data_IF_963705376926
#
_entry.id   IF_963705376926
#
_cell.length_a   1.000
_cell.length_b   1.000
_cell.length_c   1.000
_cell.angle_alpha   90.00
_cell.angle_beta   90.00
_cell.angle_gamma   90.00
#
_symmetry.space_group_name_H-M   'P 1'
#
loop_
_entity.id
_entity.type
_entity.pdbx_description
1 polymer ?
#
# COMPACT_ATOMS: atom_id res chain seq x y z
N UNK A 1 0.94 20.31 -23.53
CA UNK A 1 1.59 20.51 -22.37
C UNK A 1 1.01 19.83 -21.25
N UNK A 2 -0.15 19.20 -21.42
CA UNK A 2 -0.91 18.04 -20.59
C UNK A 2 -1.22 16.69 -20.78
N UNK A 3 -0.24 16.31 -20.90
CA UNK A 3 0.04 14.84 -21.90
C UNK A 3 -0.18 14.19 -20.21
N UNK A 4 -0.95 12.86 -20.80
CA UNK A 4 -0.37 11.66 -19.71
C UNK A 4 0.57 11.08 -18.61
N UNK A 5 1.92 11.70 -19.35
CA UNK A 5 3.40 11.52 -18.70
C UNK A 5 3.37 12.82 -18.07
N UNK A 6 2.85 13.58 -18.00
CA UNK A 6 2.92 14.85 -16.58
C UNK A 6 3.00 14.59 -15.61
N UNK A 7 2.02 13.62 -15.35
CA UNK A 7 1.51 13.15 -13.56
C UNK A 7 2.25 12.14 -13.38
N UNK A 8 3.92 11.80 -13.53
CA UNK A 8 4.69 11.10 -13.46
C UNK A 8 6.05 11.90 -13.48
N UNK A 9 5.93 12.65 -14.06
CA UNK A 9 7.52 13.49 -14.13
C UNK A 9 8.16 14.19 -12.55
N UNK A 10 7.50 14.17 -11.60
CA UNK A 10 7.72 14.71 -10.58
C UNK A 10 7.71 15.85 -10.27
N UNK A 11 6.99 17.14 -10.77
CA UNK A 11 7.02 18.13 -10.98
C UNK A 11 5.50 18.40 -10.52
N UNK A 12 5.63 19.69 -10.00
CA UNK A 12 3.74 19.67 -9.60
C UNK A 12 3.47 21.25 -10.43
N UNK A 13 4.03 21.70 -11.23
CA UNK A 13 4.09 22.45 -11.99
C UNK A 13 4.24 22.26 -13.61
N UNK A 14 3.49 20.72 -13.89
CA UNK A 14 3.21 20.27 -14.95
C UNK A 14 1.87 18.90 -14.43
N UNK A 15 0.97 18.86 -14.83
CA UNK A 15 0.05 17.75 -15.11
C UNK A 15 -0.83 17.16 -16.45
N UNK A 16 -1.04 16.28 -16.29
CA UNK A 16 -2.43 15.88 -16.84
C UNK A 16 -3.46 16.41 -16.65
N UNK A 17 -4.03 16.90 -17.73
CA UNK A 17 -5.33 17.59 -17.66
C UNK A 17 -6.71 16.97 -18.85
N UNK A 18 -7.71 16.54 -18.34
CA UNK A 18 -8.53 16.20 -19.14
C UNK A 18 -9.28 17.17 -20.14
N UNK A 19 -9.75 16.58 -21.55
CA UNK A 19 -10.42 17.82 -22.44
C UNK A 19 -11.03 18.77 -21.69
N UNK A 20 -11.13 19.60 -22.77
CA UNK A 20 -11.77 20.85 -21.79
C UNK A 20 -13.38 20.67 -21.77
N UNK A 21 -14.24 21.35 -21.21
CA UNK A 21 -15.44 21.01 -20.66
C UNK A 21 -15.72 19.25 -20.40
N UNK A 22 -14.79 18.45 -20.38
CA UNK A 22 -15.20 17.33 -19.82
C UNK A 22 -15.14 17.24 -17.91
N UNK A 23 -15.96 16.33 -17.73
CA UNK A 23 -16.43 16.74 -15.88
C UNK A 23 -15.41 15.13 -15.07
N UNK A 24 -15.12 14.54 -16.16
CA UNK A 24 -14.61 13.22 -15.85
C UNK A 24 -13.15 13.11 -16.69
N UNK A 25 -12.67 11.56 -16.44
CA UNK A 25 -11.18 11.37 -17.48
C UNK A 25 -10.79 9.90 -16.65
N UNK A 26 -9.81 9.46 -17.34
CA UNK A 26 -9.22 8.18 -16.98
C UNK A 26 -7.62 8.35 -17.13
N UNK A 27 -7.09 8.14 -15.75
CA UNK A 27 -5.34 8.03 -16.65
C UNK A 27 -5.18 6.54 -16.06
N UNK A 28 -4.12 5.73 -16.93
CA UNK A 28 -3.92 4.60 -17.13
C UNK A 28 -2.43 4.11 -16.44
N UNK A 29 -1.69 3.93 -15.94
CA UNK A 29 -0.55 3.49 -15.36
C UNK A 29 -0.06 2.53 -16.33
N UNK A 30 0.44 1.95 -17.28
CA UNK A 30 1.49 1.11 -17.19
C UNK A 30 2.58 0.89 -16.92
N UNK A 31 2.86 -0.29 -15.62
CA UNK A 31 4.49 -0.19 -15.49
C UNK A 31 5.41 -1.27 -16.17
N UNK A 32 6.49 -1.13 -15.89
CA UNK A 32 7.56 -1.33 -17.00
C UNK A 32 7.62 -3.36 -16.37
N UNK A 33 7.45 -3.53 -14.96
CA UNK A 33 7.38 -4.92 -14.60
C UNK A 33 5.72 -4.88 -13.29
N UNK A 34 5.28 -6.07 -13.02
CA UNK A 34 4.37 -5.80 -11.67
C UNK A 34 5.14 -5.53 -10.77
N UNK A 35 4.20 -4.32 -10.13
CA UNK A 35 5.14 -3.88 -8.64
C UNK A 35 3.26 -3.83 -7.64
N UNK A 36 3.77 -4.44 -6.06
CA UNK A 36 3.33 -4.47 -5.11
C UNK A 36 3.43 -3.76 -4.22
N UNK A 37 1.72 -2.81 -4.13
CA UNK A 37 1.32 -1.38 -3.47
C UNK A 37 0.01 -1.68 -2.55
N UNK A 38 0.16 -0.96 -1.77
CA UNK A 38 -1.12 -0.87 -0.68
C UNK A 38 -1.38 0.63 -0.72
N UNK A 39 -0.84 1.73 -1.36
CA UNK A 39 -1.20 3.69 -1.05
C UNK A 39 -0.90 3.67 -2.41
N UNK A 40 -2.36 4.61 -2.84
CA UNK A 40 -2.64 5.38 -3.93
C UNK A 40 -1.92 6.73 -3.71
N UNK A 41 -1.65 7.29 -4.06
CA UNK A 41 -1.09 8.82 -4.03
C UNK A 41 -2.00 9.50 -5.20
N UNK A 42 -2.50 10.39 -4.80
CA UNK A 42 -3.21 11.43 -6.24
C UNK A 42 -2.66 12.81 -5.53
N UNK A 43 -2.25 13.33 -6.45
CA UNK A 43 -2.35 15.12 -6.47
C UNK A 43 -2.67 15.99 -7.52
N UNK A 44 -3.82 16.76 -7.40
CA UNK A 44 -4.41 18.08 -8.61
C UNK A 44 -3.11 19.40 -8.29
N UNK A 45 -3.15 19.52 -9.35
CA UNK A 45 -2.07 20.66 -9.85
C UNK A 45 -2.92 22.09 -8.88
N UNK A 46 -3.23 22.10 -7.84
CA UNK A 46 -4.02 22.75 -6.99
C UNK A 46 -3.77 24.42 -6.97
N UNK A 47 -2.38 24.60 -7.18
CA UNK A 47 -1.64 26.18 -7.29
C UNK A 47 -2.15 26.79 -8.48
N UNK A 48 -2.04 25.76 -9.61
CA UNK A 48 -2.83 26.09 -11.16
C UNK A 48 -3.94 26.07 -11.56
N UNK A 49 -4.61 25.47 -11.66
CA UNK A 49 -6.06 25.19 -11.43
C UNK A 49 -7.25 24.64 -10.17
N UNK A 50 -6.96 24.89 -9.21
CA UNK A 50 -7.74 24.71 -7.91
C UNK A 50 -7.89 23.37 -7.77
N UNK A 51 -8.36 23.20 -6.73
CA UNK A 51 -9.01 21.65 -6.76
C UNK A 51 -10.36 21.67 -7.12
N UNK A 52 -10.79 20.49 -7.49
CA UNK A 52 -11.30 20.09 -9.22
C UNK A 52 -12.11 18.75 -8.72
N UNK A 53 -11.73 17.83 -8.54
CA UNK A 53 -12.07 16.18 -8.55
C UNK A 53 -12.88 16.46 -7.30
N UNK A 54 -13.73 15.38 -7.24
CA UNK A 54 -15.39 15.60 -6.62
C UNK A 54 -15.68 13.87 -6.19
N UNK A 55 -15.15 12.94 -7.04
CA UNK A 55 -15.29 12.08 -7.20
C UNK A 55 -14.41 10.92 -7.98
N UNK A 56 -13.58 10.17 -7.36
CA UNK A 56 -12.99 8.83 -8.39
C UNK A 56 -13.04 7.23 -8.12
N UNK A 57 -12.66 6.79 -8.81
CA UNK A 57 -12.29 5.66 -9.09
C UNK A 57 -10.77 4.72 -9.03
N UNK A 58 -10.14 4.17 -8.12
CA UNK A 58 -8.85 3.17 -8.62
C UNK A 58 -9.45 1.38 -8.65
N UNK A 59 -8.76 1.78 -10.04
CA UNK A 59 -9.00 0.20 -10.85
C UNK A 59 -7.53 -0.97 -11.53
N UNK A 60 -7.29 -2.04 -10.90
CA UNK A 60 -5.58 -2.80 -11.05
C UNK A 60 -6.72 -3.86 -12.19
N UNK A 61 -5.30 -3.90 -12.88
CA UNK A 61 -5.78 -5.12 -13.83
C UNK A 61 -5.10 -6.35 -13.26
N UNK A 62 -6.57 -7.72 -13.30
CA UNK A 62 -6.09 -8.78 -12.82
C UNK A 62 -5.30 -10.25 -13.91
N UNK A 63 -4.76 -9.65 -15.00
CA UNK A 63 -4.68 -10.59 -16.33
C UNK A 63 -5.63 -10.38 -16.80
N UNK A 64 -7.20 -10.13 -16.97
CA UNK A 64 -8.25 -10.23 -17.79
C UNK A 64 -9.10 -9.02 -17.45
N UNK A 65 -9.14 -8.32 -16.43
CA UNK A 65 -9.90 -7.75 -16.41
C UNK A 65 -9.81 -6.89 -15.55
N UNK A 66 -10.35 -5.07 -15.49
CA UNK A 66 -10.10 -4.15 -14.49
C UNK A 66 -10.91 -4.30 -13.43
N UNK A 67 -10.54 -4.37 -12.08
CA UNK A 67 -11.27 -4.69 -11.11
C UNK A 67 -10.88 -3.94 -10.12
N UNK A 68 -11.90 -3.31 -9.70
CA UNK A 68 -11.92 -2.40 -8.47
C UNK A 68 -10.86 -2.68 -7.45
N UNK A 69 -9.99 -1.92 -7.23
CA UNK A 69 -9.12 -1.50 -6.08
C UNK A 69 -9.98 -1.29 -4.21
N UNK A 70 -10.12 -1.82 -3.61
CA UNK A 70 -10.90 -1.79 -2.43
C UNK A 70 -9.74 -0.86 -1.62
N UNK A 71 -10.40 0.12 -0.79
CA UNK A 71 -9.69 1.15 -0.06
C UNK A 71 -10.03 0.85 1.62
N UNK A 72 -9.40 0.63 2.66
CA UNK A 72 -9.89 0.83 3.81
C UNK A 72 -11.01 1.87 3.86
N UNK A 73 -11.98 1.43 5.11
CA UNK A 73 -12.99 2.03 5.20
C UNK A 73 -13.08 3.85 5.13
N UNK A 74 -12.20 4.10 5.98
CA UNK A 74 -11.66 5.62 6.13
C UNK A 74 -11.47 6.28 4.81
N UNK A 75 -11.19 5.86 3.66
CA UNK A 75 -10.37 6.57 3.04
C UNK A 75 -11.12 6.35 1.47
N UNK A 76 -12.45 7.17 1.51
CA UNK A 76 -13.77 7.38 0.89
C UNK A 76 -12.96 8.14 -0.70
N UNK A 77 -13.63 7.68 -1.42
CA UNK A 77 -12.85 8.02 -2.63
C UNK A 77 -13.40 9.18 -3.62
N UNK A 78 -13.60 10.65 -2.85
CA UNK A 78 -14.35 11.41 -3.26
C UNK A 78 -13.50 13.04 -3.61
N UNK A 79 -12.66 13.73 -3.42
CA UNK A 79 -11.63 14.70 -3.33
C UNK A 79 -10.15 14.47 -3.24
N UNK A 80 -9.66 15.02 -4.04
CA UNK A 80 -8.07 14.88 -3.69
C UNK A 80 -7.38 16.18 -3.65
N UNK A 81 -7.36 17.55 -4.18
CA UNK A 81 -6.84 18.55 -3.68
C UNK A 81 -5.05 18.58 -3.38
N UNK A 82 -4.96 18.76 -2.64
CA UNK A 82 -3.08 18.61 -2.65
C UNK A 82 -2.40 17.82 -2.26
N UNK A 83 -3.49 16.65 -1.45
CA UNK A 83 -2.78 15.17 -2.05
C UNK A 83 -3.47 14.65 -1.28
N UNK A 84 -4.30 13.30 -1.88
CA UNK A 84 -4.61 12.68 -1.36
C UNK A 84 -4.00 10.83 -1.25
N UNK A 85 -3.95 10.07 -0.02
CA UNK A 85 -3.33 8.64 0.09
C UNK A 85 -5.02 8.04 0.34
N UNK A 86 -4.89 6.88 -0.68
CA UNK A 86 -5.49 5.92 -0.42
C UNK A 86 -5.07 4.89 -0.38
N UNK A 87 -5.25 4.34 0.88
CA UNK A 87 -4.53 3.01 1.56
C UNK A 87 -5.94 1.93 1.25
N UNK A 88 -5.34 0.36 0.38
CA UNK A 88 -6.22 -0.22 0.27
C UNK A 88 -5.78 -1.28 1.29
N UNK A 89 -7.41 -2.07 1.32
CA UNK A 89 -7.82 -3.23 2.14
C UNK A 89 -6.59 -4.21 2.30
N UNK A 90 -5.75 -4.48 1.12
CA UNK A 90 -4.18 -5.33 1.23
C UNK A 90 -3.81 -4.97 0.24
N UNK A 91 -2.28 -5.25 0.27
CA UNK A 91 -1.58 -5.30 -0.74
C UNK A 91 -1.75 -6.00 -2.17
N UNK A 92 -1.79 -4.90 -3.05
CA UNK A 92 -2.21 -5.71 -4.59
C UNK A 92 -0.33 -5.28 -5.64
N UNK A 93 -0.58 -6.63 -6.35
CA UNK A 93 0.66 -6.78 -7.57
C UNK A 93 0.33 -6.67 -8.69
N UNK A 94 0.25 -5.95 -9.51
CA UNK A 94 -0.54 -5.93 -11.00
C UNK A 94 0.90 -5.24 -11.75
N UNK A 95 1.00 -4.78 -12.95
CA UNK A 95 1.78 -3.79 -14.31
C UNK A 95 0.59 -2.68 -14.58
N UNK A 96 -0.74 -3.04 -14.14
CA UNK A 96 -1.56 -1.80 -14.76
C UNK A 96 -2.43 -0.86 -13.82
N UNK A 97 -2.41 0.17 -13.09
CA UNK A 97 -3.23 0.90 -12.10
C UNK A 97 -3.89 1.79 -13.26
N UNK A 98 -5.63 1.90 -12.90
CA UNK A 98 -6.31 2.93 -13.83
C UNK A 98 -7.17 3.84 -12.53
N UNK A 99 -6.71 5.25 -12.81
CA UNK A 99 -7.88 6.13 -12.35
C UNK A 99 -8.75 6.70 -12.58
N UNK A 100 -9.57 6.65 -12.82
CA UNK A 100 -10.82 6.94 -13.52
C UNK A 100 -11.76 8.01 -12.38
N UNK A 101 -11.97 9.42 -12.73
CA UNK A 101 -12.42 10.04 -12.55
C UNK A 101 -13.67 10.54 -12.81
N UNK A 102 -14.70 10.32 -11.90
CA UNK A 102 -15.85 10.01 -12.57
C UNK A 102 -17.07 11.52 -11.97
N UNK A 103 -16.50 12.77 -11.28
CA UNK A 103 -17.40 13.84 -11.41
C UNK A 103 -15.91 14.95 -10.73
N UNK A 104 -16.23 16.24 -11.33
CA UNK A 104 -15.54 17.38 -11.22
C UNK A 104 -16.12 18.51 -11.91
N UNK A 105 -15.70 19.77 -10.86
CA UNK A 105 -16.25 20.85 -11.03
C UNK A 105 -16.37 21.33 -12.54
N UNK A 106 -15.08 21.20 -13.03
CA UNK A 106 -14.10 21.15 -13.81
C UNK A 106 -13.21 20.39 -14.48
N UNK A 107 -12.77 20.39 -15.75
CA UNK A 107 -11.34 19.19 -16.52
C UNK A 107 -10.27 19.21 -15.05
N UNK A 108 -10.94 17.57 -14.56
CA UNK A 108 -10.00 17.14 -13.81
C UNK A 108 -8.48 17.07 -14.38
N UNK A 109 -7.86 17.45 -13.12
CA UNK A 109 -6.07 17.47 -13.37
C UNK A 109 -5.44 16.64 -12.29
N UNK A 110 -4.41 16.10 -12.52
CA UNK A 110 -3.38 15.56 -11.52
C UNK A 110 -1.81 15.50 -12.10
N UNK A 111 -1.32 16.76 -11.19
CA UNK A 111 -0.01 16.68 -11.29
C UNK A 111 1.14 15.13 -11.07
N UNK A 112 0.37 14.60 -9.45
CA UNK A 112 1.04 13.78 -9.58
C UNK A 112 0.70 12.34 -9.32
N UNK A 113 0.87 11.24 -9.96
CA UNK A 113 0.19 9.86 -9.06
C UNK A 113 1.29 8.83 -8.89
N UNK A 114 1.28 8.37 -7.42
CA UNK A 114 2.16 7.35 -6.73
C UNK A 114 1.75 5.95 -6.06
N UNK A 115 2.35 5.37 -6.42
CA UNK A 115 2.44 3.57 -6.08
C UNK A 115 3.03 3.76 -4.72
N UNK A 116 2.90 3.18 -3.45
CA UNK A 116 3.43 2.87 -2.25
C UNK A 116 3.39 1.64 -1.67
N UNK A 117 4.21 0.97 -0.90
CA UNK A 117 3.52 -0.12 -0.71
C UNK A 117 3.97 0.64 1.51
N UNK A 118 2.92 0.64 2.15
CA UNK A 118 3.55 0.62 3.81
C UNK A 118 4.48 -0.35 4.16
N UNK A 119 5.20 0.38 5.16
CA UNK A 119 6.13 -0.70 6.01
C UNK A 119 5.28 -1.24 7.39
N UNK A 120 5.13 -2.30 7.07
CA UNK A 120 4.19 -2.96 8.32
C UNK A 120 5.22 -3.12 9.49
N UNK A 121 5.16 -1.83 10.50
CA UNK A 121 5.07 -1.74 11.37
C UNK A 121 5.08 -3.53 12.09
N UNK A 122 5.58 -4.36 12.22
CA UNK A 122 5.31 -5.28 13.19
C UNK A 122 6.10 -5.21 14.04
N UNK A 123 4.84 -5.52 15.21
CA UNK A 123 4.95 -5.56 16.58
C UNK A 123 6.19 -6.61 16.81
N UNK A 124 6.85 -6.26 17.67
CA UNK A 124 8.07 -8.02 18.36
C UNK A 124 6.78 -8.93 18.37
N UNK A 125 7.33 -10.34 17.95
CA UNK A 125 6.71 -11.49 18.55
C UNK A 125 6.39 -12.00 19.91
N UNK A 126 5.25 -12.03 20.29
CA UNK A 126 5.00 -12.08 21.62
C UNK A 126 5.02 -13.63 21.94
N UNK A 127 5.73 -13.89 23.07
CA UNK A 127 5.44 -15.53 23.89
C UNK A 127 3.97 -15.54 23.88
N UNK A 128 3.17 -15.88 23.03
CA UNK A 128 1.46 -16.31 22.81
C UNK A 128 1.63 -17.89 24.57
N UNK A 129 2.24 -18.46 24.25
CA UNK A 129 1.74 -19.56 25.80
C UNK A 129 2.85 -20.11 26.20
N UNK A 130 2.45 -20.89 27.43
CA UNK A 130 4.02 -22.22 27.48
C UNK A 130 3.60 -23.28 28.65
N UNK A 131 2.70 -24.11 28.06
CA UNK A 131 2.33 -25.23 28.88
C UNK A 131 2.84 -25.74 29.66
N UNK A 132 2.37 -26.65 30.26
CA UNK A 132 2.70 -27.54 31.15
C UNK A 132 4.26 -28.37 31.05
N UNK A 133 4.44 -28.92 29.92
CA UNK A 133 5.22 -29.63 29.53
C UNK A 133 6.53 -28.38 29.06
N UNK A 134 6.50 -27.24 29.53
CA UNK A 134 7.23 -26.26 29.09
C UNK A 134 7.64 -26.21 27.56
N UNK A 135 6.73 -26.17 26.91
CA UNK A 135 6.51 -26.18 25.34
C UNK A 135 6.42 -24.07 25.20
N UNK A 136 6.93 -23.90 24.41
CA UNK A 136 6.61 -22.27 24.11
C UNK A 136 5.95 -21.82 22.80
N UNK A 137 5.00 -21.60 22.78
CA UNK A 137 4.70 -21.20 21.96
C UNK A 137 4.30 -19.75 21.61
N UNK A 138 4.69 -19.16 20.00
CA UNK A 138 5.24 -18.04 19.49
C UNK A 138 4.01 -17.45 18.82
N UNK A 139 3.28 -16.32 18.62
CA UNK A 139 2.51 -15.42 17.54
C UNK A 139 2.71 -14.43 17.24
N UNK A 140 2.47 -14.19 16.12
CA UNK A 140 2.41 -12.08 15.53
C UNK A 140 0.90 -12.09 15.05
N UNK A 141 0.39 -11.25 15.58
CA UNK A 141 -0.73 -10.53 15.19
C UNK A 141 -1.21 -10.94 13.97
N UNK A 142 -0.22 -9.90 13.07
CA UNK A 142 -0.76 -10.15 11.37
C UNK A 142 0.24 -10.98 10.90
N UNK A 143 0.52 -12.50 11.35
CA UNK A 143 0.70 -13.04 11.14
C UNK A 143 2.80 -12.87 10.27
N UNK A 144 3.22 -13.67 9.29
CA UNK A 144 4.67 -13.83 9.42
C UNK A 144 5.45 -14.81 9.08
N UNK A 145 6.31 -14.44 8.88
CA UNK A 145 7.85 -15.50 8.86
C UNK A 145 8.23 -14.91 10.98
N UNK A 146 8.28 -15.81 11.42
CA UNK A 146 8.89 -15.42 12.98
C UNK A 146 10.28 -16.32 12.85
N UNK A 147 11.53 -15.87 13.47
CA UNK A 147 12.40 -15.93 13.56
C UNK A 147 13.09 -16.15 14.98
N UNK A 148 13.50 -16.75 15.31
CA UNK A 148 14.14 -17.28 17.27
C UNK A 148 15.34 -17.40 17.28
N UNK A 149 16.14 -17.37 18.29
CA UNK A 149 17.01 -17.65 19.03
C UNK A 149 16.67 -18.56 20.75
N UNK A 150 17.52 -19.29 21.04
CA UNK A 150 17.19 -19.71 22.25
C UNK A 150 18.55 -19.74 22.78
N UNK A 151 19.54 -18.80 22.65
CA UNK A 151 20.97 -19.15 22.82
C UNK A 151 20.99 -17.79 23.95
N UNK A 152 20.19 -16.98 23.82
CA UNK A 152 20.77 -15.90 24.50
C UNK A 152 20.41 -14.26 23.31
N UNK A 153 20.81 -14.95 21.90
CA UNK A 153 21.22 -14.06 21.02
C UNK A 153 20.61 -12.95 20.25
N UNK A 154 20.08 -11.92 19.91
CA UNK A 154 19.42 -11.30 19.44
C UNK A 154 19.28 -11.91 17.29
N UNK A 155 17.79 -12.58 17.39
CA UNK A 155 17.69 -12.95 16.07
C UNK A 155 18.06 -12.18 14.85
N UNK A 156 18.05 -12.72 13.84
CA UNK A 156 19.07 -12.04 12.93
C UNK A 156 18.09 -12.91 11.23
N UNK A 157 18.45 -12.41 9.79
CA UNK A 157 17.91 -12.72 9.14
C UNK A 157 17.96 -14.22 8.66
N UNK A 158 19.28 -15.02 9.09
CA UNK A 158 19.69 -16.18 8.97
C UNK A 158 19.38 -17.24 10.23
N UNK A 159 18.78 -16.56 11.12
CA UNK A 159 17.96 -17.46 12.22
C UNK A 159 17.14 -18.50 12.10
N UNK A 160 16.54 -19.68 13.13
CA UNK A 160 15.68 -20.56 12.15
C UNK A 160 14.39 -19.99 12.37
N UNK A 161 13.55 -20.37 11.53
CA UNK A 161 12.25 -20.60 10.98
C UNK A 161 11.82 -21.24 12.57
N UNK A 162 10.34 -20.45 12.63
CA UNK A 162 9.10 -20.98 13.89
C UNK A 162 7.98 -21.57 13.31
N UNK A 163 7.88 -22.61 13.31
CA UNK A 163 7.18 -23.38 12.15
C UNK A 163 6.15 -24.32 13.31
N UNK A 164 6.58 -24.15 14.22
CA UNK A 164 5.85 -25.02 15.80
C UNK A 164 6.26 -24.95 17.05
N UNK A 165 5.31 -25.36 17.86
CA UNK A 165 6.07 -25.04 19.64
C UNK A 165 6.88 -25.84 19.49
N UNK A 166 7.91 -24.99 20.33
CA UNK A 166 9.68 -25.26 20.94
C UNK A 166 9.31 -25.40 22.31
N UNK A 167 10.22 -26.93 22.54
CA UNK A 167 10.14 -27.61 23.86
C UNK A 167 11.57 -26.64 24.50
N UNK A 168 11.62 -25.87 25.57
CA UNK A 168 12.63 -25.31 26.13
C UNK A 168 12.98 -26.24 27.34
N UNK A 169 14.46 -25.76 27.96
CA UNK A 169 14.53 -26.22 29.23
C UNK A 169 14.26 -25.47 30.36
N UNK A 170 14.27 -26.01 31.58
CA UNK A 170 13.77 -24.99 32.13
C UNK A 170 14.34 -23.19 32.56
N UNK A 171 15.46 -23.38 31.91
CA UNK A 171 16.22 -22.01 32.08
C UNK A 171 16.66 -21.64 30.68
N UNK A 172 16.27 -21.49 30.01
CA UNK A 172 16.40 -20.85 29.08
C UNK A 172 15.68 -19.72 28.63
N UNK A 173 16.36 -18.30 28.51
CA UNK A 173 15.65 -17.28 27.51
C UNK A 173 15.74 -16.87 26.20
N UNK A 174 14.59 -17.20 25.86
CA UNK A 174 14.32 -16.94 24.20
C UNK A 174 13.87 -15.14 24.19
N UNK A 175 15.15 -15.29 22.92
CA UNK A 175 14.31 -13.95 22.07
C UNK A 175 14.02 -14.43 20.71
N UNK A 176 13.16 -13.11 20.23
CA UNK A 176 12.21 -13.03 19.23
C UNK A 176 12.72 -12.06 18.31
N UNK A 177 12.92 -12.17 17.39
CA UNK A 177 13.41 -11.38 15.87
C UNK A 177 12.58 -11.47 14.79
N UNK A 178 12.92 -10.30 13.74
CA UNK A 178 12.30 -10.15 12.83
C UNK A 178 13.25 -10.98 11.41
#
# INVERSE_FOLDING_TARGET
>A
RHAAGAALDGKLDTWWEAAPGRTGGTLTLALRQPARFDVVSLQEAVDRRGQRIESFAIETWDGAAWVAARPIASDELTTVGHRRLVRLQSPVSTDRVRVRITGARLAPNLAEVGLYLQSTELLPPAIADRDADGRVAISHPDGGTIVYTTDGSAPAAGSPVYIAPLALAASGAMYTGE
#
